data_IF_725472018070
#
_entry.id   IF_725472018070
#
_cell.length_a   1.000
_cell.length_b   1.000
_cell.length_c   1.000
_cell.angle_alpha   90.00
_cell.angle_beta   90.00
_cell.angle_gamma   90.00
#
_symmetry.space_group_name_H-M   'P 1'
#
loop_
_entity.id
_entity.type
_entity.pdbx_description
1 polymer ?
#
# COMPACT_ATOMS: atom_id res chain seq x y z
N UNK A 1 -62.21 -58.89 2.28
CA UNK A 1 -61.28 -57.93 2.76
C UNK A 1 -60.01 -58.51 1.68
N UNK A 2 -59.62 -57.59 1.12
CA UNK A 2 -58.97 -57.67 -0.08
C UNK A 2 -57.84 -58.26 -0.20
N UNK A 3 -56.83 -59.13 -1.31
CA UNK A 3 -55.81 -59.63 -1.41
C UNK A 3 -55.12 -58.32 -1.93
N UNK A 4 -55.68 -57.15 -2.10
CA UNK A 4 -55.06 -55.80 -3.30
C UNK A 4 -54.28 -55.26 -1.20
N UNK A 5 -54.10 -55.86 -0.50
CA UNK A 5 -53.81 -55.21 0.87
C UNK A 5 -52.39 -55.65 1.40
N UNK A 6 -51.95 -56.93 0.89
CA UNK A 6 -50.87 -57.56 1.10
C UNK A 6 -49.87 -57.00 0.01
N UNK A 7 -50.10 -56.66 -1.23
CA UNK A 7 -49.50 -56.79 -1.98
C UNK A 7 -49.16 -55.16 -2.02
N UNK A 8 -49.68 -53.90 -1.13
CA UNK A 8 -49.51 -53.17 -1.22
C UNK A 8 -47.92 -52.42 -0.20
N UNK A 9 -48.35 -53.58 1.41
CA UNK A 9 -47.08 -53.82 1.59
C UNK A 9 -45.95 -54.66 1.63
N UNK A 10 -46.12 -55.60 0.69
CA UNK A 10 -44.93 -56.32 0.47
C UNK A 10 -44.41 -55.11 -0.76
N UNK A 11 -44.64 -54.11 -1.48
CA UNK A 11 -44.13 -52.95 -2.69
C UNK A 11 -43.67 -52.27 -1.25
N UNK A 12 -43.93 -51.74 -0.52
CA UNK A 12 -43.66 -50.68 0.46
C UNK A 12 -42.52 -51.53 1.34
N UNK A 13 -42.70 -52.66 1.79
CA UNK A 13 -41.30 -53.50 2.32
C UNK A 13 -39.81 -53.37 1.57
N UNK A 14 -40.41 -53.56 0.27
CA UNK A 14 -39.18 -53.68 -1.32
C UNK A 14 -38.72 -52.00 -1.20
N UNK A 15 -39.41 -51.01 -1.10
CA UNK A 15 -39.02 -49.66 -1.03
C UNK A 15 -37.94 -49.54 0.18
N UNK A 16 -38.60 -49.63 1.31
CA UNK A 16 -37.92 -49.76 2.41
C UNK A 16 -36.65 -50.23 2.67
N UNK A 17 -36.49 -51.42 2.09
CA UNK A 17 -35.11 -52.07 2.07
C UNK A 17 -34.24 -51.68 0.92
N UNK A 18 -35.08 -50.88 -0.18
CA UNK A 18 -33.50 -50.24 -1.35
C UNK A 18 -33.44 -48.95 -0.29
N UNK A 19 -34.21 -48.24 0.44
CA UNK A 19 -34.08 -46.96 1.23
C UNK A 19 -32.84 -47.43 1.92
N UNK A 20 -33.52 -48.10 3.29
CA UNK A 20 -32.21 -48.52 3.71
C UNK A 20 -30.64 -48.99 3.62
N UNK A 21 -30.45 -49.70 2.03
CA UNK A 21 -28.96 -50.10 1.63
C UNK A 21 -28.54 -48.65 0.99
N UNK A 22 -29.10 -47.87 0.37
CA UNK A 22 -29.13 -46.39 -0.19
C UNK A 22 -28.81 -45.75 1.22
N UNK A 23 -29.55 -45.37 2.20
CA UNK A 23 -29.18 -44.80 3.35
C UNK A 23 -27.75 -45.00 3.96
N UNK A 24 -27.69 -46.53 4.12
CA UNK A 24 -26.11 -46.91 4.56
C UNK A 24 -25.20 -46.37 3.43
N UNK A 25 -24.71 -46.37 2.29
CA UNK A 25 -24.08 -46.01 1.25
C UNK A 25 -23.72 -44.70 1.67
N UNK A 26 -24.70 -43.95 1.83
CA UNK A 26 -24.67 -42.52 1.65
C UNK A 26 -24.33 -41.90 3.19
N UNK A 27 -23.94 -42.32 4.20
CA UNK A 27 -23.67 -42.28 4.83
C UNK A 27 -22.05 -42.60 5.29
N UNK A 28 -22.13 -43.91 4.76
CA UNK A 28 -20.40 -44.31 4.66
C UNK A 28 -19.67 -43.18 3.95
N UNK A 29 -20.09 -42.47 2.72
CA UNK A 29 -19.63 -41.34 1.71
C UNK A 29 -19.78 -40.35 2.95
N UNK A 30 -20.64 -39.87 3.41
CA UNK A 30 -20.25 -38.67 4.31
C UNK A 30 -19.48 -39.06 5.67
N UNK A 31 -19.29 -40.25 6.25
CA UNK A 31 -18.39 -40.33 6.74
C UNK A 31 -16.93 -40.34 6.40
N UNK A 32 -16.62 -40.69 5.05
CA UNK A 32 -15.54 -40.44 4.29
C UNK A 32 -15.27 -39.27 3.59
N UNK A 33 -15.93 -38.24 3.99
CA UNK A 33 -16.08 -36.63 3.24
C UNK A 33 -14.57 -36.01 4.20
N UNK A 34 -14.05 -35.80 3.16
CA UNK A 34 -12.69 -35.04 4.08
C UNK A 34 -12.87 -33.87 5.01
N UNK A 35 -13.64 -32.24 4.15
CA UNK A 35 -14.45 -31.50 5.24
C UNK A 35 -15.20 -31.71 6.64
N UNK A 36 -15.76 -32.97 6.20
CA UNK A 36 -16.41 -33.79 7.60
C UNK A 36 -15.41 -34.30 9.02
N UNK A 37 -14.92 -34.80 7.94
CA UNK A 37 -13.40 -35.15 9.07
C UNK A 37 -12.98 -34.41 9.75
N UNK A 38 -11.96 -33.40 8.82
CA UNK A 38 -11.10 -31.79 9.41
C UNK A 38 -12.62 -31.12 10.55
N UNK A 39 -13.84 -31.35 10.58
CA UNK A 39 -14.56 -30.82 11.44
C UNK A 39 -14.64 -31.39 13.08
N UNK A 40 -14.87 -32.73 13.01
CA UNK A 40 -14.70 -33.96 13.72
C UNK A 40 -13.18 -33.48 14.68
N UNK A 41 -12.16 -33.14 13.63
CA UNK A 41 -10.80 -33.22 14.02
C UNK A 41 -10.24 -31.96 14.83
N UNK A 42 -10.83 -30.74 14.92
CA UNK A 42 -10.72 -29.61 14.72
C UNK A 42 -11.51 -29.44 15.81
N UNK A 43 -11.18 -28.55 16.99
CA UNK A 43 -11.70 -27.56 18.45
C UNK A 43 -12.55 -26.57 17.41
N UNK A 44 -13.48 -26.76 17.55
CA UNK A 44 -14.82 -25.83 16.77
C UNK A 44 -14.75 -24.59 17.90
N UNK A 45 -15.11 -23.50 17.28
CA UNK A 45 -15.38 -22.49 18.06
C UNK A 45 -17.09 -21.53 17.56
N UNK A 46 -17.54 -20.89 18.08
CA UNK A 46 -18.37 -19.34 17.62
C UNK A 46 -19.52 -20.56 16.89
N UNK A 47 -19.58 -19.80 15.66
CA UNK A 47 -20.79 -20.75 14.27
C UNK A 47 -20.81 -21.90 14.27
N UNK A 48 -19.74 -21.97 13.46
CA UNK A 48 -18.86 -23.18 13.46
C UNK A 48 -19.37 -24.16 14.44
N UNK A 49 -18.89 -24.37 15.35
CA UNK A 49 -19.60 -24.76 16.52
C UNK A 49 -20.72 -25.54 16.93
N UNK A 50 -21.58 -23.78 16.52
CA UNK A 50 -23.34 -24.36 16.94
C UNK A 50 -23.68 -24.74 15.92
N UNK A 51 -23.46 -25.12 14.68
CA UNK A 51 -23.95 -25.67 13.60
C UNK A 51 -23.84 -26.94 13.42
N UNK A 52 -22.41 -27.51 14.14
CA UNK A 52 -21.81 -28.82 13.96
C UNK A 52 -22.27 -29.42 15.20
N UNK A 53 -22.38 -29.12 16.02
CA UNK A 53 -23.64 -29.60 17.40
C UNK A 53 -24.47 -30.05 16.51
N UNK A 54 -25.47 -28.96 16.20
CA UNK A 54 -26.62 -29.02 15.52
C UNK A 54 -26.78 -30.23 14.37
N UNK A 55 -25.82 -30.37 13.79
CA UNK A 55 -25.54 -31.34 12.66
C UNK A 55 -25.24 -32.70 13.45
N UNK A 56 -24.45 -32.96 14.58
CA UNK A 56 -24.27 -33.85 15.47
C UNK A 56 -25.19 -34.55 15.78
N UNK A 57 -26.37 -33.88 16.38
CA UNK A 57 -27.61 -34.19 17.01
C UNK A 57 -28.12 -34.94 15.89
N UNK A 58 -27.92 -34.19 14.75
CA UNK A 58 -29.17 -34.56 12.98
C UNK A 58 -28.53 -36.35 12.72
N UNK A 59 -27.36 -36.06 13.42
CA UNK A 59 -26.31 -37.29 12.72
C UNK A 59 -26.94 -38.33 13.95
N UNK A 60 -26.73 -38.00 15.08
CA UNK A 60 -27.17 -39.18 16.12
C UNK A 60 -28.81 -39.84 15.79
N UNK A 61 -29.18 -38.78 15.16
CA UNK A 61 -30.82 -39.09 14.82
C UNK A 61 -31.16 -40.38 14.08
N UNK A 62 -30.22 -39.85 13.04
CA UNK A 62 -30.08 -40.36 11.72
C UNK A 62 -29.67 -41.84 11.69
N UNK A 63 -28.59 -41.85 12.49
CA UNK A 63 -28.06 -43.21 12.86
C UNK A 63 -29.02 -44.37 13.89
N UNK A 64 -29.59 -43.28 14.77
CA UNK A 64 -31.35 -43.99 15.36
C UNK A 64 -32.31 -44.81 14.37
N UNK A 65 -32.31 -43.79 13.70
CA UNK A 65 -33.74 -44.23 12.46
C UNK A 65 -33.27 -45.06 11.87
N UNK A 66 -31.67 -45.43 11.23
CA UNK A 66 -31.38 -46.39 10.31
C UNK A 66 -31.78 -47.64 11.50
N UNK A 67 -31.27 -47.87 12.35
CA UNK A 67 -31.02 -48.62 13.35
C UNK A 67 -32.50 -49.34 13.56
N UNK A 68 -33.81 -48.33 14.18
CA UNK A 68 -34.96 -48.92 14.23
C UNK A 68 -35.56 -48.68 12.88
N UNK A 69 -35.28 -48.27 12.10
CA UNK A 69 -36.16 -48.96 10.11
C UNK A 69 -35.02 -50.80 10.15
N UNK A 70 -34.08 -50.51 10.65
CA UNK A 70 -33.68 -52.00 10.14
C UNK A 70 -34.51 -52.98 10.85
N UNK A 71 -34.93 -52.62 12.43
CA UNK A 71 -35.32 -53.29 13.21
C UNK A 71 -36.35 -53.89 12.81
N UNK A 72 -37.72 -53.15 12.13
CA UNK A 72 -39.12 -52.95 11.47
C UNK A 72 -38.70 -53.89 10.25
N UNK A 73 -37.77 -53.61 9.34
CA UNK A 73 -37.51 -54.47 8.18
C UNK A 73 -37.57 -56.05 8.48
N UNK A 74 -36.48 -56.12 9.84
CA UNK A 74 -36.46 -57.47 10.04
C UNK A 74 -37.69 -58.44 10.32
N UNK A 75 -38.23 -57.38 11.61
CA UNK A 75 -39.76 -58.09 12.17
C UNK A 75 -40.55 -58.24 11.44
N UNK A 76 -40.93 -57.19 9.90
CA UNK A 76 -41.40 -57.41 8.83
C UNK A 76 -41.15 -58.89 7.80
N UNK A 77 -39.97 -59.06 7.64
CA UNK A 77 -39.45 -60.07 7.19
C UNK A 77 -40.02 -61.31 8.20
N UNK A 78 -39.76 -61.53 9.34
CA UNK A 78 -39.96 -62.54 10.08
C UNK A 78 -41.76 -62.59 9.80
N UNK A 79 -42.48 -61.44 10.12
CA UNK A 79 -43.96 -61.46 10.15
C UNK A 79 -44.47 -61.73 8.83
N UNK A 80 -43.60 -61.88 7.78
CA UNK A 80 -44.49 -62.19 5.86
C UNK A 80 -43.74 -63.83 5.69
N UNK A 81 -42.25 -64.37 6.10
CA UNK A 81 -42.27 -65.80 6.35
C UNK A 81 -41.75 -65.89 4.73
N UNK A 82 -40.55 -67.23 4.52
CA UNK A 82 -40.43 -67.38 2.95
C UNK A 82 -40.70 -68.07 2.45
N UNK A 83 -41.18 -67.40 1.00
CA UNK A 83 -42.05 -67.78 -0.18
C UNK A 83 -43.50 -67.94 0.14
N UNK A 84 -43.92 -68.02 -1.42
CA UNK A 84 -45.78 -67.98 -1.60
C UNK A 84 -46.30 -68.79 -0.76
N UNK A 85 -45.43 -69.84 -0.17
CA UNK A 85 -46.22 -71.00 0.33
C UNK A 85 -47.08 -70.77 2.06
N UNK A 86 -46.04 -69.91 2.35
CA UNK A 86 -46.10 -68.74 3.57
C UNK A 86 -47.08 -67.92 3.79
N UNK A 87 -47.17 -67.05 2.51
CA UNK A 87 -48.11 -65.87 2.06
C UNK A 87 -49.50 -66.60 2.26
N UNK A 88 -49.55 -67.99 2.09
CA UNK A 88 -50.97 -68.20 1.67
C UNK A 88 -51.66 -69.00 2.58
N UNK A 89 -50.86 -69.33 4.04
CA UNK A 89 -51.04 -70.29 5.39
C UNK A 89 -50.93 -68.92 6.75
N UNK A 90 -50.40 -67.65 6.20
CA UNK A 90 -50.80 -66.17 7.07
C UNK A 90 -52.05 -66.57 8.07
N UNK A 91 -52.27 -66.19 9.25
CA UNK A 91 -53.45 -66.58 9.51
C UNK A 91 -53.46 -64.79 9.26
N UNK A 92 -55.11 -64.43 9.72
CA UNK A 92 -55.26 -62.96 9.31
C UNK A 92 -55.18 -62.16 10.61
N UNK A 93 -54.75 -62.72 11.72
CA UNK A 93 -53.58 -61.48 12.82
C UNK A 93 -52.26 -61.22 12.24
N UNK A 94 -51.61 -62.67 11.78
CA UNK A 94 -50.33 -62.01 11.01
C UNK A 94 -50.27 -61.15 10.13
N UNK A 95 -51.26 -61.32 9.47
CA UNK A 95 -51.41 -60.09 8.14
C UNK A 95 -52.15 -58.84 8.99
N UNK A 96 -52.42 -59.09 9.55
CA UNK A 96 -52.53 -57.23 10.26
C UNK A 96 -51.37 -56.95 10.41
N UNK A 97 -50.88 -57.83 11.28
CA UNK A 97 -49.68 -57.34 12.31
C UNK A 97 -48.46 -56.99 11.28
N UNK A 98 -48.59 -57.53 10.26
CA UNK A 98 -47.53 -57.34 8.77
C UNK A 98 -47.60 -56.24 8.35
N UNK A 99 -48.79 -55.65 7.90
CA UNK A 99 -49.67 -54.25 7.72
C UNK A 99 -49.49 -53.33 8.85
N UNK A 100 -49.45 -53.44 10.14
CA UNK A 100 -49.20 -52.55 10.95
C UNK A 100 -47.86 -52.25 11.17
N UNK A 101 -47.10 -53.24 11.10
CA UNK A 101 -45.50 -53.04 11.03
C UNK A 101 -45.22 -52.36 10.04
N UNK A 102 -45.63 -52.04 9.04
CA UNK A 102 -45.00 -51.47 7.20
C UNK A 102 -45.19 -50.01 7.04
N UNK A 103 -46.97 -50.14 7.16
CA UNK A 103 -47.56 -49.05 6.95
C UNK A 103 -48.21 -48.49 8.13
N UNK A 104 -48.29 -48.57 9.18
CA UNK A 104 -48.58 -48.40 10.22
C UNK A 104 -47.64 -47.40 11.30
N UNK A 105 -48.03 -47.08 12.50
CA UNK A 105 -47.04 -46.27 13.44
C UNK A 105 -46.75 -47.33 14.46
N UNK A 106 -45.83 -48.43 13.66
CA UNK A 106 -44.78 -49.45 14.62
C UNK A 106 -43.66 -48.97 15.12
N UNK A 107 -43.06 -48.02 14.91
CA UNK A 107 -41.92 -47.37 15.34
C UNK A 107 -42.16 -46.64 16.35
N UNK A 108 -41.52 -46.91 17.58
CA UNK A 108 -41.66 -45.97 19.20
C UNK A 108 -40.07 -45.06 18.71
N UNK A 109 -40.26 -44.21 18.86
CA UNK A 109 -39.14 -42.94 18.63
C UNK A 109 -38.92 -42.41 20.30
N UNK A 110 -39.72 -42.17 21.22
CA UNK A 110 -39.28 -41.87 22.53
C UNK A 110 -40.52 -42.31 23.74
N UNK A 111 -40.00 -42.64 24.36
CA UNK A 111 -41.23 -42.89 25.83
C UNK A 111 -40.90 -42.24 26.98
N UNK A 112 -41.66 -41.17 27.10
CA UNK A 112 -41.91 -40.21 28.81
C UNK A 112 -42.17 -40.55 29.09
N UNK A 113 -41.73 -40.66 30.72
CA UNK A 113 -42.41 -41.04 31.43
C UNK A 113 -43.27 -39.75 32.49
N UNK A 114 -44.60 -39.75 32.61
CA UNK A 114 -45.64 -38.64 33.12
C UNK A 114 -44.81 -38.60 34.74
N UNK A 115 -44.88 -37.57 35.18
CA UNK A 115 -44.67 -37.77 36.66
C UNK A 115 -45.98 -37.65 37.15
N UNK A 116 -46.16 -38.15 38.27
CA UNK A 116 -47.40 -38.77 38.99
C UNK A 116 -48.42 -37.32 39.37
N UNK A 117 -47.79 -36.43 39.36
CA UNK A 117 -48.35 -35.11 39.71
C UNK A 117 -48.95 -34.32 38.38
N UNK A 118 -48.57 -35.08 36.99
CA UNK A 118 -49.06 -34.62 35.73
C UNK A 118 -50.30 -36.49 35.27
N UNK A 119 -50.15 -36.91 35.97
CA UNK A 119 -50.97 -38.12 35.67
C UNK A 119 -52.56 -38.23 36.71
N UNK A 120 -53.65 -38.08 35.30
CA UNK A 120 -54.97 -38.22 35.52
C UNK A 120 -55.11 -39.72 36.44
N UNK A 121 -56.40 -39.84 37.25
CA UNK A 121 -56.77 -41.51 38.05
C UNK A 121 -56.69 -42.01 37.28
N UNK A 122 -56.90 -42.38 35.57
CA UNK A 122 -56.66 -43.20 34.86
C UNK A 122 -55.89 -42.90 33.40
N UNK A 123 -54.63 -41.98 33.69
CA UNK A 123 -53.87 -41.88 32.74
C UNK A 123 -52.77 -42.55 32.57
N UNK A 124 -52.22 -42.81 31.60
CA UNK A 124 -51.09 -43.83 31.31
C UNK A 124 -49.74 -43.38 32.30
N UNK A 125 -48.63 -43.98 32.53
CA UNK A 125 -48.03 -43.33 33.45
C UNK A 125 -46.87 -43.34 32.47
N UNK A 126 -46.99 -43.36 30.77
CA UNK A 126 -45.74 -43.14 29.52
C UNK A 126 -46.16 -42.85 29.10
N UNK A 127 -46.11 -41.63 28.37
CA UNK A 127 -46.67 -41.10 26.70
C UNK A 127 -45.05 -42.18 25.50
N UNK A 128 -45.32 -42.45 24.74
CA UNK A 128 -45.01 -42.72 23.32
C UNK A 128 -45.35 -42.07 21.96
N UNK A 129 -44.51 -41.61 21.78
CA UNK A 129 -44.03 -40.99 20.46
C UNK A 129 -43.68 -42.18 19.37
N UNK A 130 -44.78 -42.36 18.60
CA UNK A 130 -44.86 -43.15 17.78
C UNK A 130 -44.78 -42.50 16.22
N UNK A 131 -44.38 -43.17 15.06
CA UNK A 131 -44.29 -42.78 13.89
C UNK A 131 -44.29 -44.03 13.13
N UNK A 132 -44.77 -43.96 11.47
CA UNK A 132 -44.62 -44.91 10.48
C UNK A 132 -42.95 -44.63 10.11
N UNK A 133 -42.98 -46.17 9.41
CA UNK A 133 -41.61 -45.83 8.85
C UNK A 133 -41.59 -44.75 7.49
N UNK A 134 -42.73 -44.40 6.87
CA UNK A 134 -42.01 -43.12 6.11
C UNK A 134 -41.76 -41.56 6.56
N UNK A 135 -42.55 -41.34 7.68
CA UNK A 135 -42.42 -40.70 8.27
C UNK A 135 -40.67 -40.34 9.14
N UNK A 136 -40.49 -41.62 9.37
CA UNK A 136 -38.92 -41.88 9.81
C UNK A 136 -38.26 -41.66 9.03
N UNK A 137 -38.57 -42.20 7.83
CA UNK A 137 -37.71 -42.03 6.64
C UNK A 137 -37.35 -40.33 6.15
N UNK A 138 -38.72 -39.53 6.05
CA UNK A 138 -38.20 -38.44 6.00
C UNK A 138 -37.87 -37.12 7.28
N UNK A 139 -37.96 -37.98 8.34
CA UNK A 139 -37.21 -37.78 8.96
C UNK A 139 -35.66 -37.45 9.29
N UNK A 140 -35.15 -38.85 8.88
CA UNK A 140 -33.93 -39.22 8.34
C UNK A 140 -33.07 -38.61 7.18
N UNK A 141 -34.19 -37.99 5.82
CA UNK A 141 -34.12 -37.51 5.13
C UNK A 141 -33.57 -35.79 5.22
N UNK A 142 -34.37 -35.29 6.24
CA UNK A 142 -34.31 -33.87 6.73
C UNK A 142 -32.76 -33.98 7.77
N UNK A 143 -32.54 -34.77 8.45
CA UNK A 143 -31.38 -34.73 9.23
C UNK A 143 -30.01 -34.73 8.29
N UNK A 144 -30.07 -35.71 7.24
CA UNK A 144 -28.86 -36.22 6.76
C UNK A 144 -28.51 -34.92 6.13
N UNK A 145 -29.84 -34.01 5.17
CA UNK A 145 -29.42 -32.69 4.57
C UNK A 145 -28.82 -31.50 5.66
N UNK A 146 -29.31 -31.50 6.66
CA UNK A 146 -29.04 -30.54 7.76
C UNK A 146 -27.24 -31.20 8.00
N UNK A 147 -26.89 -32.45 8.33
CA UNK A 147 -25.51 -32.58 8.22
C UNK A 147 -24.61 -32.42 7.35
N UNK A 148 -25.40 -32.52 5.93
CA UNK A 148 -24.21 -32.19 5.08
C UNK A 148 -24.64 -30.90 4.39
N UNK A 149 -25.40 -30.07 4.95
CA UNK A 149 -25.36 -28.52 4.33
C UNK A 149 -24.35 -27.57 5.06
N UNK A 150 -24.34 -28.22 6.65
CA UNK A 150 -23.03 -27.66 7.42
C UNK A 150 -21.59 -27.86 6.76
N UNK A 151 -21.60 -29.56 6.67
CA UNK A 151 -20.59 -29.91 6.06
C UNK A 151 -20.01 -29.15 4.99
N UNK A 152 -21.04 -29.01 3.74
CA UNK A 152 -20.47 -28.03 2.78
C UNK A 152 -20.36 -26.76 2.98
N UNK A 153 -21.23 -25.67 3.67
CA UNK A 153 -20.97 -24.90 3.98
C UNK A 153 -19.65 -24.20 4.44
N UNK A 154 -18.86 -25.60 5.18
CA UNK A 154 -17.70 -25.18 6.48
C UNK A 154 -16.46 -25.75 4.70
N UNK A 155 -16.97 -26.58 4.07
CA UNK A 155 -15.65 -26.83 3.61
C UNK A 155 -15.50 -25.99 2.70
N UNK A 156 -16.70 -25.07 1.83
CA UNK A 156 -16.75 -23.94 0.97
C UNK A 156 -16.18 -22.95 1.44
N UNK A 157 -16.07 -22.62 3.40
CA UNK A 157 -15.54 -21.62 3.40
C UNK A 157 -14.14 -21.33 3.52
N UNK A 158 -13.86 -22.82 3.82
CA UNK A 158 -12.14 -22.98 3.85
C UNK A 158 -11.98 -22.61 2.38
N UNK A 159 -12.33 -23.78 1.01
CA UNK A 159 -12.16 -23.74 0.12
C UNK A 159 -11.54 -22.25 -0.47
N UNK A 160 -12.59 -21.41 -0.20
CA UNK A 160 -12.81 -19.94 -0.90
C UNK A 160 -11.60 -19.12 0.60
N UNK A 161 -11.53 -19.11 1.59
CA UNK A 161 -11.26 -18.48 2.47
C UNK A 161 -9.00 -18.92 2.50
N UNK A 162 -8.79 -19.98 2.78
CA UNK A 162 -7.74 -20.69 2.72
C UNK A 162 -6.78 -19.79 1.79
N UNK A 163 -6.81 -20.05 0.33
CA UNK A 163 -6.08 -19.37 -0.61
C UNK A 163 -6.40 -17.97 -1.15
N UNK A 164 -7.28 -17.19 -0.26
CA UNK A 164 -7.23 -15.98 -0.21
C UNK A 164 -5.98 -15.49 0.64
N UNK A 165 -6.07 -16.33 2.21
CA UNK A 165 -5.49 -15.59 2.91
C UNK A 165 -3.69 -16.06 2.77
N UNK A 166 -3.42 -17.01 1.95
CA UNK A 166 -2.60 -16.91 1.55
C UNK A 166 -1.73 -16.42 0.68
N UNK A 167 -2.56 -16.09 -0.55
CA UNK A 167 -2.02 -14.87 -0.97
C UNK A 167 -1.96 -13.78 -0.74
N UNK A 168 -2.96 -13.39 0.30
CA UNK A 168 -2.64 -11.82 1.50
C UNK A 168 -1.25 -12.32 2.28
N UNK A 169 -0.98 -13.31 2.61
CA UNK A 169 0.36 -13.51 3.41
C UNK A 169 1.73 -13.31 2.45
N UNK A 170 1.19 -14.20 1.41
CA UNK A 170 2.69 -13.75 0.24
C UNK A 170 2.52 -12.50 0.02
N UNK A 171 1.46 -11.62 -0.72
CA UNK A 171 1.68 -10.27 -0.35
C UNK A 171 2.31 -9.20 0.60
N UNK A 172 1.63 -9.49 1.63
CA UNK A 172 2.51 -9.12 2.92
C UNK A 172 3.96 -8.92 3.22
N UNK A 173 4.20 -10.60 2.65
CA UNK A 173 5.72 -10.59 2.87
C UNK A 173 6.57 -10.06 1.65
N UNK A 174 5.79 -9.95 0.77
CA UNK A 174 6.51 -9.10 -0.67
C UNK A 174 7.04 -7.81 -0.14
N UNK A 175 5.53 -6.91 0.68
CA UNK A 175 5.37 -5.52 0.65
C UNK A 175 6.21 -5.72 1.61
N UNK A 176 6.74 -6.25 2.91
CA UNK A 176 7.99 -6.57 3.78
C UNK A 176 9.30 -6.61 3.69
N UNK A 177 9.37 -7.26 2.25
CA UNK A 177 10.74 -6.79 1.98
C UNK A 177 11.20 -6.01 0.82
N UNK A 178 10.20 -5.43 0.06
CA UNK A 178 10.09 -4.22 -0.54
C UNK A 178 10.57 -2.81 0.17
N UNK A 179 9.65 -2.91 1.54
CA UNK A 179 9.89 -2.17 2.40
C UNK A 179 11.41 -2.07 3.16
N UNK A 180 11.92 -2.84 3.90
CA UNK A 180 13.27 -3.32 3.62
C UNK A 180 14.39 -2.69 2.62
N UNK A 181 14.09 -3.21 1.79
CA UNK A 181 14.83 -2.98 0.52
C UNK A 181 14.92 -1.27 -0.08
N UNK A 182 13.58 -0.64 0.40
CA UNK A 182 13.65 1.02 0.14
C UNK A 182 14.89 1.75 1.56
N UNK A 183 15.16 1.15 2.23
CA UNK A 183 16.09 1.24 3.31
C UNK A 183 15.31 1.88 4.85
N UNK A 184 15.79 1.68 5.84
CA UNK A 184 15.46 2.74 7.36
C UNK A 184 15.27 3.99 6.81
N UNK A 185 14.21 4.82 7.65
CA UNK A 185 13.95 5.64 7.43
C UNK A 185 12.33 6.62 7.90
N UNK A 186 12.39 8.03 8.54
CA UNK A 186 11.09 7.92 9.42
C UNK A 186 10.04 8.19 8.70
N UNK A 187 10.34 8.30 6.90
CA UNK A 187 9.13 8.31 5.78
C UNK A 187 8.75 6.21 5.56
N UNK A 188 9.86 5.36 6.15
CA UNK A 188 9.41 4.21 5.99
C UNK A 188 8.03 3.71 6.96
N UNK A 189 8.64 4.33 8.16
CA UNK A 189 7.66 4.13 10.01
C UNK A 189 6.19 3.71 9.44
N UNK A 190 5.51 4.67 8.83
CA UNK A 190 4.28 4.61 8.13
C UNK A 190 3.87 3.77 7.37
N UNK A 191 4.49 3.13 7.10
CA UNK A 191 4.16 1.71 5.89
C UNK A 191 4.68 0.35 6.86
N UNK A 192 6.29 0.57 7.74
CA UNK A 192 5.63 -0.48 8.44
C UNK A 192 4.77 -0.68 9.54
N UNK A 193 4.05 0.40 10.30
CA UNK A 193 2.90 0.42 10.93
C UNK A 193 1.77 0.18 9.99
N UNK A 194 1.69 0.06 9.04
CA UNK A 194 0.82 -0.17 8.36
C UNK A 194 0.59 -1.73 7.98
N UNK A 195 1.84 -2.64 7.66
CA UNK A 195 2.35 -3.64 7.47
C UNK A 195 2.31 -4.69 8.61
N UNK A 196 2.40 -4.13 9.77
CA UNK A 196 1.76 -4.72 11.25
C UNK A 196 0.82 -4.80 11.26
N UNK A 197 -0.17 -3.52 11.09
CA UNK A 197 -1.55 -3.50 11.49
C UNK A 197 -1.92 -5.23 10.44
N UNK A 198 -1.88 -4.74 8.99
CA UNK A 198 -1.91 -5.93 8.16
C UNK A 198 -1.46 -7.36 8.77
N UNK A 199 -0.53 -7.52 9.24
CA UNK A 199 -0.10 -8.38 9.69
C UNK A 199 -1.04 -9.56 10.84
N UNK A 200 -0.98 -8.73 11.86
CA UNK A 200 -2.22 -8.99 13.01
C UNK A 200 -3.44 -9.34 12.94
N UNK A 201 -4.18 -8.08 11.55
CA UNK A 201 -5.60 -8.81 11.48
C UNK A 201 -6.06 -9.81 10.16
N UNK A 202 -4.41 -10.39 9.74
CA UNK A 202 -4.75 -11.44 8.80
C UNK A 202 -3.88 -12.82 9.88
N UNK A 203 -3.46 -12.76 10.55
CA UNK A 203 -3.11 -13.38 12.14
C UNK A 203 -4.63 -13.96 12.28
N UNK A 204 -5.66 -12.91 13.21
CA UNK A 204 -6.76 -13.00 14.09
C UNK A 204 -7.89 -13.78 12.72
N UNK A 205 -7.66 -13.25 11.52
CA UNK A 205 -8.91 -14.39 10.57
C UNK A 205 -8.44 -15.37 10.11
N UNK A 206 -7.19 -15.48 9.97
CA UNK A 206 -5.84 -17.41 9.63
C UNK A 206 -6.40 -18.21 11.66
N UNK A 207 -6.34 -17.87 12.34
CA UNK A 207 -6.75 -18.04 13.67
C UNK A 207 -8.59 -18.19 13.61
N UNK A 208 -9.11 -17.33 13.25
CA UNK A 208 -10.46 -17.75 13.17
C UNK A 208 -11.26 -18.95 12.11
N UNK A 209 -10.16 -18.90 11.04
CA UNK A 209 -10.73 -19.47 10.02
C UNK A 209 -10.36 -21.45 10.59
N UNK A 210 -9.35 -21.54 10.97
CA UNK A 210 -8.99 -22.60 11.67
C UNK A 210 -9.76 -23.04 12.23
N UNK A 211 -10.96 -22.24 13.25
CA UNK A 211 -11.74 -23.15 14.35
C UNK A 211 -13.25 -22.75 13.99
N UNK A 212 -13.38 -21.85 13.35
CA UNK A 212 -14.96 -21.33 12.96
C UNK A 212 -14.72 -20.71 11.46
N UNK A 213 -14.97 -21.21 10.71
CA UNK A 213 -15.07 -20.91 9.26
C UNK A 213 -16.03 -20.62 8.60
N UNK A 214 -17.14 -20.69 9.78
CA UNK A 214 -18.42 -20.24 9.26
C UNK A 214 -18.89 -18.51 9.59
N UNK A 215 -17.95 -18.52 10.68
CA UNK A 215 -17.99 -17.15 11.73
C UNK A 215 -16.47 -16.35 11.05
N UNK A 216 -16.00 -16.60 9.93
CA UNK A 216 -14.52 -15.91 9.49
C UNK A 216 -15.53 -14.74 8.41
N UNK A 217 -15.15 -13.70 9.00
CA UNK A 217 -15.43 -12.57 8.04
C UNK A 217 -14.24 -12.38 6.84
N UNK A 218 -15.10 -12.79 5.82
CA UNK A 218 -13.51 -12.96 4.82
C UNK A 218 -13.35 -11.67 4.28
N UNK A 219 -14.48 -10.91 4.09
CA UNK A 219 -14.39 -9.33 3.96
C UNK A 219 -13.53 -8.28 4.67
N UNK A 220 -12.87 -9.49 5.90
CA UNK A 220 -11.49 -8.36 6.21
C UNK A 220 -10.29 -9.17 5.79
N UNK A 221 -10.59 -9.88 4.53
CA UNK A 221 -9.08 -10.16 4.01
C UNK A 221 -9.44 -8.80 3.17
N UNK A 222 -10.46 -8.18 2.74
CA UNK A 222 -10.65 -7.02 1.79
C UNK A 222 -9.39 -5.45 2.53
N UNK A 223 -9.60 -5.55 4.00
CA UNK A 223 -8.94 -4.85 4.31
C UNK A 223 -7.41 -4.96 4.36
N UNK A 224 -7.24 -5.99 4.83
CA UNK A 224 -5.48 -6.57 5.12
C UNK A 224 -5.18 -6.13 3.38
N UNK A 225 -5.80 -6.62 2.54
CA UNK A 225 -5.10 -5.87 1.05
C UNK A 225 -5.00 -4.28 0.79
N UNK A 226 -6.17 -3.85 1.29
CA UNK A 226 -6.46 -2.37 0.92
C UNK A 226 -4.69 -1.68 2.80
N UNK A 227 -4.66 -2.40 3.58
CA UNK A 227 -3.60 -1.60 4.16
C UNK A 227 -2.28 -1.98 3.56
N UNK A 228 -2.39 -3.30 2.59
CA UNK A 228 -0.94 -3.54 2.39
C UNK A 228 -0.61 -2.37 0.88
N UNK A 229 -2.06 -2.12 0.33
CA UNK A 229 -1.87 -1.65 -0.98
C UNK A 229 -1.12 -0.29 -0.29
N UNK A 230 -2.11 0.47 0.83
CA UNK A 230 -1.81 1.87 1.07
C UNK A 230 -0.21 1.87 1.61
N UNK A 231 0.63 0.60 2.30
CA UNK A 231 1.56 0.74 2.71
C UNK A 231 2.71 0.75 1.27
N UNK A 232 2.20 0.05 0.55
CA UNK A 232 3.13 0.29 -0.75
C UNK A 232 2.98 1.86 -1.69
N UNK A 233 2.09 2.29 -1.46
CA UNK A 233 1.57 3.85 -1.67
C UNK A 233 2.79 4.32 -0.91
N UNK A 234 2.32 4.35 0.10
CA UNK A 234 3.34 4.97 1.13
C UNK A 234 4.98 4.96 1.06
N UNK A 235 5.51 3.79 1.14
CA UNK A 235 6.69 3.47 0.71
C UNK A 235 7.35 3.77 -0.75
N UNK A 236 6.28 4.55 -1.61
CA UNK A 236 6.69 4.43 -3.14
C UNK A 236 6.73 5.88 -3.56
N UNK A 237 5.84 6.95 -2.25
CA UNK A 237 6.08 8.37 -2.13
C UNK A 237 7.00 8.66 -1.25
N UNK A 238 7.55 7.83 -0.64
CA UNK A 238 9.05 7.89 0.31
C UNK A 238 10.08 7.95 -0.46
N UNK A 239 10.10 7.08 -1.19
CA UNK A 239 11.41 6.77 -2.31
C UNK A 239 11.04 7.91 -3.40
N UNK A 240 10.40 8.42 -3.85
CA UNK A 240 10.18 9.66 -4.89
C UNK A 240 10.90 10.61 -4.43
N UNK A 241 10.29 10.74 -2.71
CA UNK A 241 10.53 12.36 -1.89
C UNK A 241 12.29 12.15 -2.14
N UNK A 242 12.78 10.67 -1.81
CA UNK A 242 14.39 10.72 -1.20
C UNK A 242 14.93 10.48 -2.78
N UNK A 243 14.90 10.19 -3.66
CA UNK A 243 15.20 10.44 -4.88
C UNK A 243 14.97 12.26 -5.59
N UNK A 244 14.13 12.82 -5.50
CA UNK A 244 13.87 14.09 -5.70
C UNK A 244 14.48 15.01 -4.16
N UNK A 245 15.15 14.64 -2.99
CA UNK A 245 15.75 15.48 -2.50
C UNK A 245 17.19 15.41 -2.60
N UNK A 246 17.61 13.71 -2.82
CA UNK A 246 18.82 13.12 -3.63
C UNK A 246 19.43 14.38 -5.01
N UNK A 247 18.42 14.43 -5.35
CA UNK A 247 18.90 15.23 -6.63
C UNK A 247 19.22 16.77 -6.38
N UNK A 248 18.11 17.40 -5.44
CA UNK A 248 18.19 18.44 -5.11
C UNK A 248 19.69 18.85 -4.12
N UNK A 249 19.97 17.98 -3.60
CA UNK A 249 21.10 17.64 -3.34
C UNK A 249 22.55 17.90 -4.06
N UNK A 250 22.24 17.20 -4.97
CA UNK A 250 23.14 17.36 -6.03
C UNK A 250 23.42 18.83 -6.48
N UNK A 251 22.45 19.28 -6.85
CA UNK A 251 22.18 20.78 -7.65
C UNK A 251 22.47 21.94 -6.45
N UNK A 252 22.25 21.74 -5.71
CA UNK A 252 23.07 22.34 -4.43
C UNK A 252 24.40 22.49 -4.40
N UNK A 253 25.27 21.59 -4.78
CA UNK A 253 26.35 20.97 -4.45
C UNK A 253 27.19 22.08 -5.77
N UNK A 254 26.68 21.98 -6.87
CA UNK A 254 26.59 22.55 -8.20
C UNK A 254 26.78 23.98 -8.16
N UNK A 255 25.69 24.67 -7.17
CA UNK A 255 25.31 25.91 -7.38
C UNK A 255 26.55 25.77 -6.40
N UNK A 256 27.08 25.76 -4.87
CA UNK A 256 28.01 25.87 -3.99
C UNK A 256 28.70 26.22 -5.42
N UNK A 257 29.75 24.87 -6.02
CA UNK A 257 30.85 25.20 -6.48
C UNK A 257 31.02 26.53 -7.55
N UNK A 258 29.56 26.86 -8.33
CA UNK A 258 29.49 28.16 -8.85
C UNK A 258 29.51 29.34 -8.13
N UNK A 259 29.23 29.18 -6.83
CA UNK A 259 29.34 30.57 -5.82
C UNK A 259 30.85 30.53 -5.82
N UNK A 260 31.80 29.43 -5.30
CA UNK A 260 33.03 29.30 -5.52
C UNK A 260 33.68 30.04 -6.28
N UNK A 261 33.48 29.50 -7.72
CA UNK A 261 33.98 29.81 -8.51
C UNK A 261 33.54 31.58 -8.74
N UNK A 262 32.91 31.77 -8.72
CA UNK A 262 32.29 33.33 -8.83
C UNK A 262 32.94 34.15 -7.86
N UNK A 263 33.21 33.61 -6.65
CA UNK A 263 33.98 35.04 -5.73
C UNK A 263 35.40 34.59 -5.86
N UNK A 264 36.03 33.91 -6.40
CA UNK A 264 37.42 33.70 -6.82
C UNK A 264 37.79 34.54 -8.29
N UNK A 265 36.58 34.70 -8.93
CA UNK A 265 36.37 35.38 -10.31
C UNK A 265 36.32 37.06 -9.74
N UNK A 266 35.36 37.27 -9.20
CA UNK A 266 35.07 38.49 -8.09
C UNK A 266 36.31 39.28 -7.75
N UNK A 267 37.22 38.68 -6.73
CA UNK A 267 38.27 38.58 -6.13
C UNK A 267 39.30 39.01 -6.67
N UNK A 268 39.56 38.08 -8.21
CA UNK A 268 40.76 38.68 -9.08
C UNK A 268 40.26 39.82 -9.86
N UNK A 269 39.10 40.27 -10.12
CA UNK A 269 38.97 41.87 -10.43
C UNK A 269 39.06 42.69 -9.16
N UNK A 270 38.68 42.19 -8.69
CA UNK A 270 38.97 43.15 -7.12
C UNK A 270 40.30 43.93 -7.15
N UNK A 271 41.09 42.94 -6.70
CA UNK A 271 42.28 42.92 -7.07
C UNK A 271 42.98 43.69 -7.67
N UNK A 272 42.46 43.86 -9.17
CA UNK A 272 43.27 44.33 -10.28
C UNK A 272 42.59 46.23 -10.11
N UNK A 273 41.26 46.49 -9.58
CA UNK A 273 40.70 47.33 -9.51
C UNK A 273 41.41 48.06 -8.14
N UNK A 274 41.75 47.44 -7.09
CA UNK A 274 42.13 48.11 -5.68
C UNK A 274 43.23 48.78 -5.79
N UNK A 275 42.42 50.02 -4.72
CA UNK A 275 43.66 51.38 -4.83
C UNK A 275 43.46 52.52 -6.22
N UNK A 276 43.24 51.66 -7.51
CA UNK A 276 43.22 52.09 -8.77
C UNK A 276 42.42 53.34 -9.09
N UNK A 277 40.88 52.82 -8.28
CA UNK A 277 40.02 53.95 -8.30
C UNK A 277 39.02 54.19 -6.83
N UNK A 278 38.59 55.33 -6.72
CA UNK A 278 37.72 55.52 -5.72
C UNK A 278 36.79 54.37 -4.93
N UNK A 279 36.88 54.10 -3.98
CA UNK A 279 36.49 53.27 -2.78
C UNK A 279 34.87 52.93 -3.31
N UNK A 280 34.03 54.19 -3.05
CA UNK A 280 32.95 54.17 -3.44
C UNK A 280 32.56 53.56 -4.66
N UNK A 281 32.90 53.74 -5.54
CA UNK A 281 32.97 53.26 -7.23
C UNK A 281 32.76 51.24 -7.12
N UNK A 282 34.05 50.67 -6.13
CA UNK A 282 34.50 49.66 -5.93
C UNK A 282 33.15 48.99 -5.37
N UNK A 283 32.64 47.95 -6.57
CA UNK A 283 31.49 46.97 -5.66
C UNK A 283 32.14 45.94 -5.16
N UNK A 284 32.59 45.71 -3.83
CA UNK A 284 32.39 44.68 -2.76
C UNK A 284 31.40 43.60 -2.51
N UNK A 285 31.56 42.23 -2.03
CA UNK A 285 30.35 41.44 -2.06
C UNK A 285 30.96 40.78 -0.57
N UNK A 286 30.03 41.02 0.59
CA UNK A 286 30.06 41.04 1.92
C UNK A 286 29.25 39.38 1.98
N UNK A 287 30.37 38.31 2.84
CA UNK A 287 29.07 37.83 3.14
C UNK A 287 30.07 35.88 3.51
N UNK A 288 29.38 35.28 4.71
CA UNK A 288 29.95 34.15 4.99
C UNK A 288 29.92 32.55 4.37
N UNK A 289 31.02 31.65 4.34
CA UNK A 289 30.45 31.33 3.61
C UNK A 289 29.46 30.07 3.82
N UNK A 290 28.48 29.64 2.61
CA UNK A 290 27.34 28.52 2.84
C UNK A 290 27.70 27.37 3.06
N UNK A 291 29.15 27.17 2.84
CA UNK A 291 29.79 25.56 2.74
C UNK A 291 29.17 24.74 4.48
N UNK A 292 29.36 25.21 5.52
CA UNK A 292 28.76 24.91 6.42
C UNK A 292 27.68 24.52 6.53
N UNK A 293 26.66 25.05 6.08
CA UNK A 293 25.64 25.02 6.05
C UNK A 293 24.52 24.10 5.15
N UNK A 294 25.36 23.87 3.83
CA UNK A 294 25.53 22.71 3.30
C UNK A 294 25.71 21.38 3.85
N UNK A 295 26.84 21.47 4.56
CA UNK A 295 27.36 19.86 4.81
C UNK A 295 26.37 19.23 6.31
N UNK A 296 25.93 20.94 6.67
CA UNK A 296 24.66 20.33 7.95
C UNK A 296 23.41 19.52 7.34
N UNK A 297 23.17 20.42 5.83
CA UNK A 297 22.04 19.70 5.51
C UNK A 297 21.97 17.94 4.72
N UNK A 298 23.34 17.95 4.87
CA UNK A 298 23.80 16.61 3.89
C UNK A 298 23.70 15.62 4.97
N UNK A 299 24.37 16.12 5.98
CA UNK A 299 24.01 15.24 7.63
C UNK A 299 22.92 14.73 8.08
N UNK A 300 21.86 16.02 7.37
CA UNK A 300 20.62 15.75 8.05
C UNK A 300 20.22 13.81 6.54
N UNK A 301 20.95 14.30 5.40
CA UNK A 301 20.01 13.29 4.42
C UNK A 301 20.89 11.99 5.02
N UNK A 302 22.28 11.90 5.24
CA UNK A 302 22.92 10.89 5.92
C UNK A 302 22.23 10.20 7.17
N UNK A 303 21.66 10.78 8.18
CA UNK A 303 20.83 10.46 9.30
C UNK A 303 19.39 10.12 8.68
N UNK A 304 19.23 9.78 7.37
CA UNK A 304 17.68 9.70 7.20
C UNK A 304 16.53 10.75 7.28
N UNK A 305 17.07 12.04 7.95
CA UNK A 305 16.24 13.17 8.36
C UNK A 305 15.95 13.86 7.21
N UNK A 306 14.56 13.37 6.66
CA UNK A 306 14.72 13.65 5.58
C UNK A 306 13.02 14.70 5.22
N UNK A 307 12.30 14.91 5.89
CA UNK A 307 11.11 15.68 6.10
C UNK A 307 12.24 17.29 7.03
N UNK A 308 12.99 17.49 7.92
CA UNK A 308 13.95 18.09 7.73
C UNK A 308 14.32 19.09 6.54
N UNK A 309 15.20 18.67 5.83
CA UNK A 309 15.94 18.74 4.51
C UNK A 309 15.15 20.00 3.54
N UNK A 310 13.93 19.48 3.29
CA UNK A 310 12.74 20.04 2.16
C UNK A 310 13.00 22.21 2.18
N UNK A 311 12.86 22.42 3.73
CA UNK A 311 13.00 23.51 4.26
C UNK A 311 14.17 24.20 3.87
N UNK A 312 14.98 24.21 4.86
CA UNK A 312 16.20 24.21 4.89
C UNK A 312 17.28 24.00 3.41
N UNK A 313 17.43 23.22 2.86
CA UNK A 313 17.57 22.97 0.87
C UNK A 313 17.06 24.22 0.18
N UNK A 314 15.82 24.62 0.64
CA UNK A 314 14.99 25.57 -0.29
C UNK A 314 15.93 27.04 0.36
N UNK A 315 16.06 27.11 1.51
CA UNK A 315 16.29 28.61 2.18
C UNK A 315 17.65 28.57 1.61
N UNK A 316 18.34 27.78 1.55
CA UNK A 316 20.08 27.98 1.31
C UNK A 316 20.11 27.75 -0.12
N UNK A 317 19.25 27.20 -1.27
CA UNK A 317 19.64 27.61 -2.25
C UNK A 317 18.68 28.96 -2.86
N UNK A 318 17.84 29.30 -2.80
CA UNK A 318 17.65 31.17 -2.24
C UNK A 318 18.86 31.81 -2.00
N UNK A 319 19.43 31.78 -0.83
CA UNK A 319 20.64 32.49 -0.36
C UNK A 319 21.61 32.16 -1.28
N UNK A 320 22.14 30.80 -1.82
CA UNK A 320 23.38 31.00 -2.69
C UNK A 320 23.11 31.52 -3.79
N UNK A 321 21.86 31.24 -4.35
CA UNK A 321 21.35 32.17 -6.10
C UNK A 321 21.52 33.39 -6.02
N UNK A 322 21.10 34.40 -4.59
CA UNK A 322 21.39 35.88 -4.57
C UNK A 322 22.74 36.35 -4.54
N UNK A 323 23.94 35.03 -3.80
CA UNK A 323 25.05 35.68 -3.82
C UNK A 323 26.02 35.47 -5.02
N UNK A 324 25.32 34.63 -5.32
CA UNK A 324 25.91 34.37 -6.86
C UNK A 324 25.40 35.83 -7.83
N UNK A 325 24.38 36.30 -7.86
CA UNK A 325 24.14 37.30 -8.59
C UNK A 325 24.36 38.62 -8.20
N UNK A 326 24.56 38.62 -6.76
CA UNK A 326 25.68 39.64 -6.12
C UNK A 326 27.24 39.46 -6.56
N UNK A 327 27.52 38.55 -6.55
CA UNK A 327 29.17 38.29 -7.01
C UNK A 327 29.22 38.40 -8.35
N UNK A 328 28.54 37.70 -9.19
CA UNK A 328 28.83 38.36 -10.78
C UNK A 328 28.42 39.85 -11.06
N UNK A 329 27.56 40.79 -10.39
CA UNK A 329 27.30 42.03 -10.50
C UNK A 329 28.34 42.80 -10.43
N UNK A 330 28.97 42.50 -8.65
CA UNK A 330 30.06 43.16 -8.74
C UNK A 330 31.36 42.93 -9.85
N UNK A 331 32.02 41.60 -10.29
CA UNK A 331 32.32 41.75 -10.98
C UNK A 331 32.25 42.65 -12.14
N UNK A 332 31.09 42.17 -12.46
CA UNK A 332 31.03 43.46 -14.06
C UNK A 332 30.98 44.58 -13.94
N UNK A 333 30.35 45.18 -12.67
CA UNK A 333 30.81 46.59 -12.28
C UNK A 333 32.47 46.84 -12.36
N UNK A 334 32.95 46.17 -11.60
CA UNK A 334 34.56 46.22 -11.33
C UNK A 334 35.48 45.98 -13.15
N UNK A 335 35.43 45.07 -13.46
CA UNK A 335 35.85 45.19 -15.01
C UNK A 335 35.29 46.01 -16.20
N UNK A 336 33.85 46.73 -15.89
CA UNK A 336 33.59 47.71 -16.89
C UNK A 336 34.60 49.16 -16.40
N UNK A 337 34.60 49.43 -14.83
CA UNK A 337 35.88 50.38 -14.82
C UNK A 337 37.26 50.31 -15.12
N UNK A 338 38.08 48.96 -15.35
CA UNK A 338 39.34 49.02 -15.92
C UNK A 338 39.08 49.03 -17.81
N UNK A 339 37.93 48.59 -18.06
CA UNK A 339 37.68 48.73 -19.35
C UNK A 339 37.17 50.56 -19.73
N UNK A 340 36.63 50.63 -19.00
CA UNK A 340 36.42 51.85 -19.51
C UNK A 340 37.65 53.40 -19.11
N UNK A 341 38.51 53.07 -18.54
CA UNK A 341 40.30 53.51 -18.41
C UNK A 341 40.97 53.16 -19.26
N UNK A 342 41.18 51.72 -19.80
CA UNK A 342 41.59 51.11 -21.14
C UNK A 342 40.75 52.05 -21.88
N UNK A 343 40.12 52.06 -22.37
CA UNK A 343 39.21 52.74 -23.64
C UNK A 343 39.67 54.35 -23.32
N UNK A 344 39.58 55.19 -22.51
CA UNK A 344 40.25 56.10 -22.39
C UNK A 344 41.23 56.55 -22.73
N UNK A 345 42.23 55.72 -22.41
CA UNK A 345 44.19 55.57 -22.31
C UNK A 345 44.01 55.20 -23.97
N UNK A 346 43.31 54.26 -24.61
CA UNK A 346 43.41 54.34 -26.37
C UNK A 346 42.79 54.87 -27.02
N UNK A 347 41.89 55.42 -26.98
CA UNK A 347 41.52 57.36 -27.18
C UNK A 347 42.45 58.72 -27.14
N UNK A 348 42.94 58.68 -25.86
CA UNK A 348 43.72 59.84 -25.62
C UNK A 348 45.02 59.10 -26.73
N UNK A 349 45.62 58.06 -26.39
CA UNK A 349 47.01 57.79 -27.54
C UNK A 349 46.52 58.00 -28.90
N UNK A 350 45.07 57.54 -29.15
CA UNK A 350 45.21 57.98 -30.46
C UNK A 350 44.99 59.08 -30.90
N UNK A 351 44.57 60.23 -30.30
CA UNK A 351 44.22 61.41 -30.51
C UNK A 351 45.57 62.49 -30.83
N UNK A 352 46.13 62.07 -29.95
CA UNK A 352 48.11 62.03 -29.74
C UNK A 352 48.65 61.57 -31.34
N UNK A 353 48.90 60.51 -31.27
CA UNK A 353 49.24 60.31 -33.13
C UNK A 353 48.57 60.78 -33.77
N UNK A 354 47.08 60.67 -33.82
CA UNK A 354 46.39 62.42 -34.85
C UNK A 354 47.24 63.68 -34.64
N UNK A 355 47.35 64.02 -33.51
CA UNK A 355 48.13 65.79 -33.66
C UNK A 355 49.40 65.61 -34.30
N UNK A 356 50.37 64.11 -33.58
CA UNK A 356 51.05 64.38 -34.63
C UNK A 356 51.45 64.31 -35.65
N UNK A 357 50.53 63.20 -36.66
CA UNK A 357 50.81 63.33 -38.13
C UNK A 357 50.21 64.19 -38.97
N UNK A 358 49.26 65.31 -37.74
CA UNK A 358 49.26 66.63 -38.25
C UNK A 358 50.10 67.41 -38.33
N UNK A 359 51.62 67.55 -37.70
CA UNK A 359 52.64 68.58 -37.56
C UNK A 359 51.68 69.43 -35.87
N UNK A 360 51.35 68.52 -35.13
CA UNK A 360 50.40 69.41 -34.32
C UNK A 360 51.39 69.12 -32.50
N UNK A 361 52.37 68.23 -32.85
CA UNK A 361 52.79 67.56 -31.89
C UNK A 361 53.57 68.53 -30.87
N UNK A 362 53.79 69.91 -31.33
CA UNK A 362 54.32 70.73 -30.11
C UNK A 362 53.37 71.95 -30.08
N UNK A 363 51.91 72.14 -30.58
CA UNK A 363 51.09 73.32 -30.40
C UNK A 363 50.61 73.53 -29.14
N UNK A 364 51.02 74.81 -28.79
CA UNK A 364 51.13 75.00 -27.30
C UNK A 364 49.85 74.78 -26.44
N UNK A 365 48.74 75.14 -26.84
CA UNK A 365 47.70 74.79 -26.65
C UNK A 365 47.40 73.75 -26.42
N UNK A 366 47.33 72.51 -26.95
CA UNK A 366 47.13 71.00 -27.36
C UNK A 366 48.40 69.72 -25.85
N UNK A 367 49.28 70.70 -25.70
CA UNK A 367 50.13 69.97 -25.11
C UNK A 367 49.80 69.74 -23.24
N UNK A 368 49.65 71.17 -22.66
CA UNK A 368 48.69 71.06 -21.34
C UNK A 368 47.26 70.03 -21.17
N UNK A 369 46.38 69.84 -22.05
CA UNK A 369 45.29 69.22 -22.14
C UNK A 369 45.65 68.06 -22.17
N UNK A 370 46.84 67.29 -23.23
CA UNK A 370 47.18 65.99 -23.51
C UNK A 370 47.66 65.37 -21.92
N UNK A 371 48.78 66.54 -21.19
CA UNK A 371 49.41 66.07 -20.06
C UNK A 371 48.27 65.90 -18.98
N UNK A 372 47.00 66.80 -18.82
CA UNK A 372 46.23 67.10 -17.86
C UNK A 372 45.29 65.49 -17.87
N UNK A 373 45.02 65.47 -19.50
CA UNK A 373 44.52 63.95 -19.95
C UNK A 373 45.17 62.43 -19.09
N UNK A 374 46.48 62.94 -19.49
CA UNK A 374 47.70 61.42 -19.26
C UNK A 374 47.80 61.65 -17.70
N UNK A 375 47.38 62.38 -16.51
CA UNK A 375 47.43 62.47 -15.40
C UNK A 375 46.62 61.68 -14.44
N UNK A 376 45.56 62.60 -15.33
CA UNK A 376 43.50 61.72 -14.56
C UNK A 376 43.82 59.98 -15.23
N UNK A 377 44.09 59.92 -16.48
CA UNK A 377 44.41 58.44 -16.83
C UNK A 377 45.29 57.70 -16.00
N UNK A 378 46.67 57.89 -15.77
CA UNK A 378 47.72 57.47 -15.08
C UNK A 378 47.91 57.52 -13.78
N UNK A 379 47.61 58.27 -12.91
CA UNK A 379 47.77 58.35 -11.32
C UNK A 379 46.37 57.88 -11.01
N UNK A 380 46.58 57.39 -9.69
CA UNK A 380 45.92 56.64 -9.08
C UNK A 380 44.97 57.20 -7.36
N UNK A 381 44.42 57.12 -6.83
CA UNK A 381 42.93 56.69 -7.78
C UNK A 381 42.55 57.69 -8.94
N UNK A 382 42.69 56.89 -10.12
CA UNK A 382 41.99 57.67 -11.01
C UNK A 382 40.31 58.13 -11.15
N UNK A 383 39.98 59.19 -10.94
CA UNK A 383 38.17 59.83 -11.40
C UNK A 383 38.70 59.19 -12.73
N UNK A 384 37.20 58.50 -13.38
CA UNK A 384 36.96 58.36 -14.57
C UNK A 384 36.14 59.37 -15.13
N UNK A 385 35.35 60.22 -14.26
CA UNK A 385 34.36 61.22 -14.27
C UNK A 385 35.23 62.22 -15.10
N UNK A 386 36.61 63.02 -14.03
CA UNK A 386 37.02 63.67 -14.23
C UNK A 386 37.75 63.74 -16.12
N UNK A 387 38.51 62.32 -15.89
CA UNK A 387 39.21 61.72 -17.03
C UNK A 387 38.40 61.89 -18.23
N UNK A 388 37.61 61.38 -18.01
CA UNK A 388 36.69 61.58 -19.64
C UNK A 388 36.37 62.63 -19.83
N UNK A 389 36.23 63.70 -18.97
CA UNK A 389 35.99 65.19 -19.08
C UNK A 389 37.53 65.80 -20.10
N UNK A 390 38.63 65.74 -19.41
CA UNK A 390 40.06 65.52 -19.64
C UNK A 390 40.25 65.23 -20.97
N UNK A 391 40.07 63.69 -21.33
CA UNK A 391 40.14 63.70 -22.91
C UNK A 391 38.92 64.56 -23.87
N UNK A 392 38.25 64.48 -23.68
CA UNK A 392 37.10 65.45 -24.52
C UNK A 392 37.31 66.43 -24.48
N UNK A 393 38.13 67.15 -23.79
CA UNK A 393 38.42 68.68 -23.80
C UNK A 393 39.51 68.89 -24.40
N UNK A 394 40.73 67.49 -24.67
CA UNK A 394 41.62 67.03 -25.46
C UNK A 394 41.46 67.29 -27.13
N UNK A 395 40.05 66.39 -27.19
CA UNK A 395 39.61 66.12 -28.57
C UNK A 395 39.06 67.36 -29.19
N UNK A 396 38.52 67.80 -28.53
CA UNK A 396 37.63 69.16 -29.00
C UNK A 396 38.71 70.10 -29.37
N UNK A 397 39.63 70.57 -28.49
CA UNK A 397 41.00 71.79 -29.16
C UNK A 397 41.35 70.59 -30.11
N UNK A 398 41.68 69.91 -29.91
CA UNK A 398 42.76 69.30 -31.39
C UNK A 398 41.42 69.38 -33.12
N UNK A 399 40.38 69.05 -32.44
CA UNK A 399 39.64 68.97 -33.90
C UNK A 399 39.29 70.69 -34.42
N UNK A 400 39.35 71.35 -33.06
CA UNK A 400 39.07 72.79 -33.63
C UNK A 400 40.00 73.82 -34.09
N UNK A 401 41.18 72.93 -33.64
CA UNK A 401 42.48 73.45 -34.48
C UNK A 401 42.87 72.82 -35.71
N UNK A 402 42.60 71.54 -35.85
CA UNK A 402 42.99 71.31 -37.29
C UNK A 402 41.65 72.00 -38.09
N UNK A 403 40.74 72.14 -37.98
CA UNK A 403 39.48 72.85 -38.32
C UNK A 403 40.34 73.91 -38.89
N UNK A 404 40.58 74.96 -37.89
CA UNK A 404 41.32 76.69 -38.50
C UNK A 404 42.45 76.25 -38.90
N UNK A 405 43.45 75.04 -38.87
CA UNK A 405 44.31 75.49 -39.95
C UNK A 405 43.96 74.67 -41.27
N UNK A 406 42.79 74.07 -41.81
CA UNK A 406 41.97 73.64 -43.41
C UNK A 406 41.41 75.13 -43.31
N UNK A 407 41.15 75.92 -42.77
CA UNK A 407 40.33 77.11 -42.95
C UNK A 407 41.17 78.17 -43.46
N UNK A 408 42.54 78.34 -42.95
CA UNK A 408 43.81 78.69 -43.42
C UNK A 408 44.42 78.63 -44.61
#
# INVERSE_FOLDING_TARGET
MSPGSTLAADTELERLEKAVAAISANLVELDQNPDRQELGRTRLTGRTAAAWSDAGEALAQLWQGHRLLGDVITRARALRGHGDRALKRMSDADRAAYQHEVLGHSITLATATVPLAQRGLLGSGQVSTTCTPAELLAGMEAAFTTAVAVVTAAGDAWRRAVPAAADAAAALSRARSLTRQAGAGTLAAEAERLLDEADRLLGDITGTLASDPLGADTASLNRVRALIARADAERTSATELRESLTQRLHDARGLAAEVDAAARDAATVLDAVAGRFPGHRVATVRGDSLLPDLVAIEALAAAGHWALISPRLSAWARQARQRLADLRDARARNAHLLAERNELRGRLDAYRAKALSRGLGEDPGLGPLAETARDALFSAPCDLTAARAAVDAYQDALSATIAAREAR
#
